data_IF_631073246575
#
_entry.id   IF_631073246575
#
_cell.length_a   1.000
_cell.length_b   1.000
_cell.length_c   1.000
_cell.angle_alpha   90.00
_cell.angle_beta   90.00
_cell.angle_gamma   90.00
#
_symmetry.space_group_name_H-M   'P 1'
#
loop_
_entity.id
_entity.type
_entity.pdbx_description
1 polymer ?
#
# COMPACT_ATOMS: atom_id res chain seq x y z
N UNK A 1 28.33 10.58 -4.31
CA UNK A 1 27.11 10.18 -3.37
C UNK A 1 25.97 11.09 -2.87
N UNK A 2 24.97 10.48 -3.85
CA UNK A 2 23.76 11.12 -4.46
C UNK A 2 22.48 10.52 -2.75
N UNK A 3 22.03 11.59 -2.38
CA UNK A 3 21.49 11.80 -1.02
C UNK A 3 19.84 11.01 -1.40
N UNK A 4 19.92 10.46 -0.31
CA UNK A 4 18.92 9.28 0.16
C UNK A 4 17.33 9.85 0.72
N UNK A 5 16.56 10.85 -0.13
CA UNK A 5 15.41 11.17 0.36
C UNK A 5 14.77 11.92 -1.49
N UNK A 6 14.40 10.43 -1.59
CA UNK A 6 13.37 11.16 -2.53
C UNK A 6 12.23 10.66 -1.82
N UNK A 7 11.79 12.59 -1.86
CA UNK A 7 10.87 12.75 -0.41
C UNK A 7 9.74 12.17 -0.68
N UNK A 8 9.55 11.76 0.43
CA UNK A 8 7.45 10.76 0.85
C UNK A 8 6.71 11.75 0.30
N UNK A 9 6.83 13.38 -0.15
CA UNK A 9 5.95 13.90 -0.59
C UNK A 9 5.85 13.44 -2.30
N UNK A 10 7.15 13.16 -2.91
CA UNK A 10 7.01 13.13 -4.41
C UNK A 10 6.57 11.76 -4.82
N UNK A 11 6.67 10.77 -4.10
CA UNK A 11 6.06 9.35 -3.72
C UNK A 11 4.84 9.44 -3.74
N UNK A 12 4.29 10.24 -2.63
CA UNK A 12 2.61 10.28 -2.55
C UNK A 12 2.32 11.00 -3.26
N UNK A 13 2.77 12.52 -4.39
CA UNK A 13 2.41 13.08 -5.40
C UNK A 13 1.65 12.22 -6.12
N UNK A 14 2.63 11.55 -6.73
CA UNK A 14 2.51 10.18 -7.82
C UNK A 14 1.37 9.05 -7.57
N UNK A 15 1.21 8.52 -6.13
CA UNK A 15 0.46 8.15 -5.28
C UNK A 15 -1.17 8.37 -5.71
N UNK A 16 -1.04 9.92 -5.58
CA UNK A 16 -2.51 10.57 -4.63
C UNK A 16 -3.17 11.01 -6.62
N UNK A 17 -2.39 11.09 -7.43
CA UNK A 17 -2.13 11.59 -8.65
C UNK A 17 -2.91 10.53 -9.92
N UNK A 18 -3.16 9.62 -9.43
CA UNK A 18 -4.68 8.35 -10.07
C UNK A 18 -3.37 7.16 -11.27
N UNK A 19 -2.30 7.57 -11.39
CA UNK A 19 -2.36 6.37 -12.53
C UNK A 19 -0.78 5.60 -12.15
N UNK A 20 -0.78 4.06 -12.50
CA UNK A 20 -0.33 3.12 -12.11
C UNK A 20 0.56 2.69 -11.23
N UNK A 21 -0.44 1.93 -10.27
CA UNK A 21 0.45 1.08 -9.21
C UNK A 21 0.14 -0.26 -9.05
N UNK A 22 0.29 -0.64 -10.76
CA UNK A 22 0.13 -2.18 -11.23
C UNK A 22 1.17 -2.90 -10.81
N UNK A 23 2.25 -1.84 -12.34
CA UNK A 23 3.61 -2.01 -12.38
C UNK A 23 4.46 -2.24 -10.87
N UNK A 24 4.31 -1.00 -10.22
CA UNK A 24 4.98 -0.79 -8.76
C UNK A 24 4.96 -1.37 -7.86
N UNK A 25 3.54 -2.28 -7.46
CA UNK A 25 3.06 -3.16 -6.59
C UNK A 25 3.84 -4.39 -6.94
N UNK A 26 3.77 -4.83 -8.14
CA UNK A 26 4.52 -5.99 -9.00
C UNK A 26 6.08 -6.22 -8.74
N UNK A 27 6.83 -4.69 -8.48
CA UNK A 27 8.03 -4.77 -8.73
C UNK A 27 8.20 -4.59 -7.42
N UNK A 28 7.90 -3.75 -6.61
CA UNK A 28 8.24 -3.53 -5.26
C UNK A 28 7.55 -3.81 -4.26
N UNK A 29 6.95 -4.58 -3.76
CA UNK A 29 5.65 -4.90 -2.60
C UNK A 29 5.98 -4.57 -1.19
N UNK A 30 7.86 -5.00 -0.88
CA UNK A 30 7.60 -4.16 0.11
C UNK A 30 8.05 -2.82 0.63
N UNK A 31 8.51 -2.18 -0.38
CA UNK A 31 8.65 -1.11 -0.22
C UNK A 31 7.11 -0.01 -0.06
N UNK A 32 6.29 -0.42 -0.76
CA UNK A 32 5.05 0.26 -0.95
C UNK A 32 4.39 -0.53 0.57
N UNK A 33 4.85 -1.41 0.89
CA UNK A 33 4.04 -2.08 2.29
C UNK A 33 4.59 -1.06 3.56
N UNK A 34 6.04 -0.46 3.34
CA UNK A 34 6.62 0.38 4.66
C UNK A 34 6.18 1.70 4.35
N UNK A 35 5.59 2.19 3.20
CA UNK A 35 5.08 3.77 3.12
C UNK A 35 3.70 3.76 3.13
N UNK A 36 2.82 2.35 3.46
CA UNK A 36 1.16 2.58 4.22
C UNK A 36 1.71 2.25 5.68
N UNK A 37 2.54 1.42 5.86
CA UNK A 37 2.44 1.34 7.46
C UNK A 37 3.20 2.98 8.04
N UNK A 38 4.37 3.30 7.08
CA UNK A 38 4.36 4.80 7.87
C UNK A 38 3.47 5.74 7.84
N UNK A 39 2.58 6.09 6.70
CA UNK A 39 2.07 6.64 6.48
C UNK A 39 0.42 6.46 7.62
N UNK A 40 -0.13 5.35 7.70
CA UNK A 40 -0.85 4.95 8.68
C UNK A 40 -0.76 5.03 10.25
N UNK A 41 0.86 4.38 10.43
CA UNK A 41 1.50 4.85 11.92
C UNK A 41 1.25 3.22 12.58
N UNK A 42 0.87 2.09 11.71
CA UNK A 42 0.80 0.99 11.58
C UNK A 42 1.84 -0.23 11.38
N UNK A 43 2.26 -0.87 12.34
CA UNK A 43 3.43 -1.61 11.93
C UNK A 43 2.65 -3.10 11.43
N UNK A 44 2.90 -3.94 10.43
CA UNK A 44 2.39 -4.70 10.00
C UNK A 44 3.07 -6.32 10.64
N UNK A 45 2.87 -7.19 11.45
CA UNK A 45 3.86 -8.57 11.93
C UNK A 45 4.55 -9.11 10.09
N UNK A 46 5.58 -9.80 10.58
CA UNK A 46 5.68 -10.88 9.53
C UNK A 46 4.67 -11.42 8.76
N UNK A 47 3.98 -12.12 9.34
CA UNK A 47 2.60 -12.79 8.38
C UNK A 47 2.07 -12.21 8.04
N UNK A 48 1.46 -10.69 8.67
CA UNK A 48 0.34 -10.08 8.02
C UNK A 48 1.18 -9.13 6.40
N UNK A 49 2.52 -8.77 6.82
CA UNK A 49 3.49 -8.44 5.69
C UNK A 49 3.27 -9.38 4.38
N UNK A 50 3.50 -10.63 4.61
CA UNK A 50 3.54 -11.43 3.86
C UNK A 50 1.54 -11.66 3.22
N UNK A 51 0.83 -11.67 4.20
CA UNK A 51 -0.42 -11.56 3.53
C UNK A 51 -0.92 -10.22 2.37
N UNK A 52 -0.30 -9.49 2.75
CA UNK A 52 -0.81 -8.15 2.62
C UNK A 52 -0.12 -8.06 1.30
N UNK A 53 1.51 -8.13 1.38
CA UNK A 53 1.97 -8.81 0.03
C UNK A 53 1.19 -9.48 -1.04
N UNK A 54 0.66 -10.29 -0.69
CA UNK A 54 0.07 -11.49 -1.61
C UNK A 54 -1.04 -11.23 -1.85
N UNK A 55 -2.14 -10.41 -1.44
CA UNK A 55 -3.49 -9.61 -1.74
C UNK A 55 -3.42 -8.52 -2.45
N UNK A 56 -2.21 -7.53 -2.24
CA UNK A 56 -1.97 -6.64 -3.30
C UNK A 56 -1.07 -7.00 -4.57
N UNK A 57 -0.43 -8.19 -4.80
CA UNK A 57 0.06 -9.01 -5.71
C UNK A 57 -1.13 -9.33 -6.38
N UNK A 58 -1.78 -9.68 -5.88
CA UNK A 58 -3.42 -10.30 -7.05
C UNK A 58 -3.99 -8.72 -7.38
N UNK A 59 -4.17 -8.59 -6.52
CA UNK A 59 -4.94 -7.09 -6.74
C UNK A 59 -4.26 -6.57 -8.13
N UNK A 60 -3.22 -6.18 -8.20
CA UNK A 60 -2.10 -6.01 -9.40
C UNK A 60 -2.44 -6.74 -10.42
N UNK A 61 -2.59 -8.20 -10.38
CA UNK A 61 -2.63 -9.04 -11.38
C UNK A 61 -4.54 -9.10 -11.93
N UNK A 62 -5.42 -8.50 -11.05
CA UNK A 62 -6.16 -8.35 -11.62
C UNK A 62 -6.98 -6.64 -12.48
N UNK A 63 -5.44 -6.08 -12.65
CA UNK A 63 -5.33 -4.89 -13.60
C UNK A 63 -6.01 -3.86 -12.54
N UNK A 64 -6.57 -4.12 -11.34
CA UNK A 64 -7.09 -2.83 -10.94
C UNK A 64 -6.42 -2.54 -9.56
N UNK A 65 -5.34 -1.67 -9.83
CA UNK A 65 -4.14 -1.37 -8.85
C UNK A 65 -4.33 -0.78 -7.53
N UNK A 66 -5.74 0.12 -7.21
CA UNK A 66 -6.11 1.23 -6.41
C UNK A 66 -5.87 1.17 -5.52
N UNK A 67 -5.40 1.80 -4.55
CA UNK A 67 -5.46 2.07 -2.75
C UNK A 67 -6.65 1.42 -2.59
N UNK A 68 -8.04 2.05 -3.17
CA UNK A 68 -9.63 1.29 -2.44
C UNK A 68 -9.52 -0.04 -2.96
N UNK A 69 -8.82 -0.76 -3.89
CA UNK A 69 -8.97 -1.97 -4.70
C UNK A 69 -8.10 -3.07 -3.28
N UNK A 70 -6.72 -2.21 -2.96
CA UNK A 70 -5.67 -3.21 -2.25
C UNK A 70 -6.47 -2.87 -0.89
N UNK A 71 -7.32 -1.53 -0.15
CA UNK A 71 -8.06 -1.85 1.18
C UNK A 71 -9.19 -2.21 1.06
N UNK A 72 -10.29 -2.55 -0.12
CA UNK A 72 -11.05 -3.92 -0.24
C UNK A 72 -10.72 -5.41 0.26
N UNK A 73 -9.61 -5.46 -0.70
CA UNK A 73 -9.03 -6.94 -0.07
C UNK A 73 -8.19 -7.29 0.83
N UNK A 74 -7.51 -6.16 1.55
CA UNK A 74 -6.80 -5.97 3.05
C UNK A 74 -8.25 -5.97 3.71
N UNK A 75 -9.74 -5.87 3.74
CA UNK A 75 -10.43 -5.13 4.37
C UNK A 75 -11.08 -6.60 4.74
N UNK A 76 -10.72 -7.66 3.34
CA UNK A 76 -11.67 -9.10 3.06
C UNK A 76 -10.68 -9.85 4.60
N UNK A 77 -9.75 -9.23 4.65
CA UNK A 77 -8.66 -10.46 5.12
C UNK A 77 -8.67 -10.13 7.25
N UNK A 78 -8.93 -10.88 7.85
CA UNK A 78 -9.25 -10.63 9.75
C UNK A 78 -8.04 -10.47 10.13
N UNK A 79 -6.77 -10.74 9.38
CA UNK A 79 -5.54 -10.49 10.10
C UNK A 79 -5.03 -9.11 9.85
N UNK A 80 -5.63 -8.63 8.48
CA UNK A 80 -5.47 -6.74 8.18
C UNK A 80 -6.38 -5.88 8.11
N UNK A 81 -7.72 -6.31 8.67
CA UNK A 81 -8.78 -6.01 9.03
C UNK A 81 -8.40 -4.49 9.41
N UNK A 82 -7.56 -4.11 10.44
CA UNK A 82 -6.90 -2.51 10.95
C UNK A 82 -6.38 -2.00 10.60
N UNK A 83 -5.00 -2.35 9.75
CA UNK A 83 -4.37 -2.07 8.03
C UNK A 83 -5.13 -1.54 7.65
N UNK A 84 -5.67 -2.43 7.02
CA UNK A 84 -6.88 -1.40 5.74
C UNK A 84 -8.07 0.06 6.34
N UNK A 85 -8.96 -0.53 7.73
CA UNK A 85 -9.41 0.84 8.30
C UNK A 85 -7.93 2.23 8.31
N UNK A 86 -6.58 1.71 8.78
CA UNK A 86 -6.02 2.78 9.34
C UNK A 86 -5.49 3.11 7.57
N UNK A 87 -5.24 2.44 6.75
CA UNK A 87 -5.11 3.21 5.10
C UNK A 87 -6.00 3.96 4.75
N UNK A 88 -7.52 3.45 4.76
CA UNK A 88 -8.85 3.95 4.29
C UNK A 88 -8.70 5.35 5.21
N UNK A 89 -8.54 6.06 6.15
CA UNK A 89 -8.84 6.72 7.23
C UNK A 89 -7.94 7.54 6.60
N UNK A 90 -6.28 7.33 6.33
CA UNK A 90 -5.13 8.21 6.09
C UNK A 90 -5.38 8.68 4.59
N UNK A 91 -5.69 7.92 3.40
CA UNK A 91 -5.46 7.81 2.13
C UNK A 91 -7.05 7.86 1.31
N UNK A 92 -7.85 7.70 1.65
CA UNK A 92 -9.36 7.66 1.15
C UNK A 92 -9.97 8.51 1.40
N UNK A 93 -10.13 8.84 3.08
CA UNK A 93 -11.19 9.83 3.82
C UNK A 93 -10.43 11.36 4.29
N UNK A 94 -9.20 11.31 4.04
CA UNK A 94 -8.22 11.98 4.38
C UNK A 94 -8.02 13.20 3.33
#
# INVERSE_FOLDING_TARGET
MLSPLVSFSAFAEIWIAGRQTSEFFGECPDSILKVFQSACDVTLTETQAVSAKAAGLAVAKEGRPTVGALVERWSSMSELKEFAAAVTRTMLLG
#
